data_IF_041756311998
#
_entry.id   IF_041756311998
#
_cell.length_a   1.000
_cell.length_b   1.000
_cell.length_c   1.000
_cell.angle_alpha   90.00
_cell.angle_beta   90.00
_cell.angle_gamma   90.00
#
_symmetry.space_group_name_H-M   'P 1'
#
loop_
_entity.id
_entity.type
_entity.pdbx_description
1 polymer ?
#
# COMPACT_ATOMS: atom_id res chain seq x y z
N UNK A 1 -55.62 27.17 -4.80
CA UNK A 1 -54.67 26.94 -6.23
C UNK A 1 -53.24 25.92 -5.13
N UNK A 2 -53.62 24.91 -4.14
CA UNK A 2 -52.46 24.94 -3.05
C UNK A 2 -51.98 23.04 -3.50
N UNK A 3 -53.04 22.33 -4.56
CA UNK A 3 -52.56 20.96 -4.13
C UNK A 3 -51.08 20.52 -5.04
N UNK A 4 -50.86 20.97 -5.65
CA UNK A 4 -49.62 21.05 -6.46
C UNK A 4 -47.94 20.72 -5.90
N UNK A 5 -48.14 21.63 -4.57
CA UNK A 5 -47.01 21.57 -4.07
C UNK A 5 -46.66 20.54 -2.59
N UNK A 6 -47.82 19.64 -2.31
CA UNK A 6 -47.52 18.52 -1.37
C UNK A 6 -46.86 17.49 -2.51
N UNK A 7 -47.38 17.22 -3.41
CA UNK A 7 -47.18 16.16 -4.33
C UNK A 7 -45.92 16.02 -4.57
N UNK A 8 -45.47 17.37 -4.77
CA UNK A 8 -43.63 17.90 -5.77
C UNK A 8 -43.13 17.15 -4.54
N UNK A 9 -43.40 17.48 -3.51
CA UNK A 9 -42.66 17.33 -2.04
C UNK A 9 -42.29 15.72 -1.49
N UNK A 10 -43.15 15.40 -1.68
CA UNK A 10 -43.39 14.00 -1.39
C UNK A 10 -42.61 12.79 -2.53
N UNK A 11 -42.60 13.33 -3.73
CA UNK A 11 -41.60 12.40 -4.87
C UNK A 11 -40.38 13.25 -4.89
N UNK A 12 -39.92 14.65 -4.66
CA UNK A 12 -38.52 14.76 -4.01
C UNK A 12 -37.58 13.89 -3.15
N UNK A 13 -38.31 13.63 -1.65
CA UNK A 13 -37.88 12.92 -0.62
C UNK A 13 -38.12 11.13 -1.03
N UNK A 14 -38.47 10.68 -1.64
CA UNK A 14 -39.07 9.69 -2.36
C UNK A 14 -37.77 9.50 -3.30
N UNK A 15 -37.18 10.12 -4.18
CA UNK A 15 -36.24 10.50 -4.88
C UNK A 15 -34.88 10.46 -4.04
N UNK A 16 -34.36 11.13 -3.06
CA UNK A 16 -33.82 11.27 -2.54
C UNK A 16 -33.25 10.12 -1.17
N UNK A 17 -34.72 9.49 -0.94
CA UNK A 17 -34.37 8.12 -0.07
C UNK A 17 -34.21 6.98 -0.99
N UNK A 18 -34.44 7.03 -1.89
CA UNK A 18 -34.01 6.11 -3.26
C UNK A 18 -32.38 6.25 -3.74
N UNK A 19 -31.89 7.41 -3.20
CA UNK A 19 -30.11 7.71 -4.28
C UNK A 19 -29.86 7.18 -2.70
N UNK A 20 -30.01 7.52 -1.65
CA UNK A 20 -29.47 7.14 -0.52
C UNK A 20 -29.03 5.35 -0.32
N UNK A 21 -29.63 4.98 -0.58
CA UNK A 21 -29.56 3.33 -1.03
C UNK A 21 -28.53 3.12 -1.67
N UNK A 22 -28.15 3.34 -2.32
CA UNK A 22 -26.69 3.25 -3.32
C UNK A 22 -25.43 3.66 -2.64
N UNK A 23 -24.99 3.19 -1.58
CA UNK A 23 -23.63 2.78 -1.06
C UNK A 23 -22.59 2.58 -2.25
N UNK A 24 -22.21 3.72 -3.00
CA UNK A 24 -21.21 3.25 -3.55
C UNK A 24 -19.72 2.74 -2.13
N UNK A 25 -19.53 1.74 -2.73
CA UNK A 25 -18.15 0.88 -2.21
C UNK A 25 -17.05 0.93 -2.72
N UNK A 26 -16.02 1.66 -2.82
CA UNK A 26 -14.63 1.78 -3.26
C UNK A 26 -13.79 0.82 -2.35
N UNK A 27 -13.50 -0.18 -3.23
CA UNK A 27 -12.15 -1.05 -2.61
C UNK A 27 -10.76 -0.91 -3.01
N UNK A 28 -10.16 -0.41 -2.87
CA UNK A 28 -8.79 -1.03 -3.12
C UNK A 28 -8.23 -1.76 -2.94
N UNK A 29 -7.26 -3.10 -3.47
CA UNK A 29 -6.54 -4.20 -3.10
C UNK A 29 -5.03 -3.70 -3.69
N UNK A 30 -4.07 -4.19 -2.85
CA UNK A 30 -2.56 -4.51 -2.75
C UNK A 30 -2.05 -5.48 -2.49
N UNK A 31 -1.60 -6.69 -3.71
CA UNK A 31 -1.11 -7.45 -3.68
C UNK A 31 0.27 -7.45 -3.64
N UNK A 32 1.00 -8.06 -2.63
CA UNK A 32 2.60 -7.88 -2.26
C UNK A 32 2.82 -9.16 -2.67
N UNK A 33 3.64 -9.77 -3.45
CA UNK A 33 4.34 -11.04 -3.91
C UNK A 33 6.01 -10.61 -3.62
N UNK A 34 6.44 -12.04 -3.68
CA UNK A 34 7.67 -12.53 -3.23
C UNK A 34 8.24 -13.14 -4.08
N UNK A 35 9.29 -13.39 -4.35
CA UNK A 35 9.87 -14.24 -5.36
C UNK A 35 11.47 -14.39 -4.38
N UNK A 36 11.90 -15.63 -3.58
CA UNK A 36 10.83 -16.61 -3.85
C UNK A 36 9.51 -16.18 -2.66
N UNK A 37 8.21 -17.49 -2.75
CA UNK A 37 7.31 -17.11 -2.02
C UNK A 37 7.49 -17.35 -0.34
N UNK A 38 6.33 -17.08 0.14
CA UNK A 38 6.73 -17.58 1.70
C UNK A 38 7.34 -16.14 2.94
N UNK A 39 8.10 -15.24 1.99
CA UNK A 39 8.41 -13.61 3.11
C UNK A 39 7.57 -13.00 3.73
N UNK A 40 8.16 -13.02 5.08
CA UNK A 40 6.97 -11.95 6.31
C UNK A 40 7.10 -10.30 5.19
N UNK A 41 5.88 -9.89 5.25
CA UNK A 41 5.68 -8.36 4.70
C UNK A 41 5.64 -7.45 5.70
N UNK A 42 6.22 -5.93 5.47
CA UNK A 42 5.70 -5.21 6.57
C UNK A 42 5.27 -4.39 5.17
N UNK A 43 4.38 -3.33 5.60
CA UNK A 43 3.67 -2.08 4.65
C UNK A 43 3.98 -0.90 5.75
N UNK A 44 4.52 -0.02 5.77
CA UNK A 44 4.63 1.07 6.35
C UNK A 44 4.94 0.82 7.78
N UNK A 45 5.71 -0.21 7.53
CA UNK A 45 6.41 -0.66 9.24
C UNK A 45 5.04 -1.17 9.90
N UNK A 46 4.44 -1.41 9.56
CA UNK A 46 2.77 -2.92 10.41
C UNK A 46 3.09 -4.09 9.43
N UNK A 47 3.01 -4.99 9.90
CA UNK A 47 3.20 -6.45 9.45
C UNK A 47 2.10 -6.83 9.14
N UNK A 48 2.03 -7.26 7.68
CA UNK A 48 0.45 -7.17 7.04
C UNK A 48 0.36 -8.91 7.07
N UNK A 49 1.69 -9.45 6.72
CA UNK A 49 1.57 -10.75 6.98
C UNK A 49 2.46 -11.72 6.02
N UNK A 50 2.47 -12.92 5.18
CA UNK A 50 3.45 -13.25 4.76
C UNK A 50 2.80 -13.43 3.26
N UNK A 51 4.03 -13.41 2.48
CA UNK A 51 3.55 -13.53 0.62
C UNK A 51 3.11 -14.49 0.13
N UNK A 52 2.37 -14.69 -0.23
CA UNK A 52 1.25 -13.50 -1.38
C UNK A 52 0.39 -12.95 -0.78
N UNK A 53 0.58 -11.67 0.09
CA UNK A 53 -0.95 -10.95 0.66
C UNK A 53 -1.44 -9.89 0.49
N UNK A 54 -2.68 -10.00 0.40
CA UNK A 54 -3.81 -8.86 -0.40
C UNK A 54 -3.75 -7.86 0.80
N UNK A 55 -3.66 -6.42 0.82
CA UNK A 55 -4.16 -5.33 1.55
C UNK A 55 -4.86 -4.16 1.15
N UNK A 56 -6.04 -4.42 1.88
CA UNK A 56 -7.04 -3.00 1.51
C UNK A 56 -6.27 -1.49 1.74
N UNK A 57 -6.38 -0.51 1.05
CA UNK A 57 -5.62 0.76 0.67
C UNK A 57 -6.46 1.52 0.55
N UNK A 58 -6.20 3.20 1.65
CA UNK A 58 -7.08 4.19 1.14
C UNK A 58 -6.62 4.99 0.75
N UNK A 59 -5.45 5.50 0.42
CA UNK A 59 -4.90 6.39 -0.24
C UNK A 59 -3.72 5.78 -1.89
N UNK A 60 -3.47 6.92 -2.74
CA UNK A 60 -2.89 6.57 -3.39
C UNK A 60 -1.50 7.36 -2.96
N UNK A 61 -0.02 6.94 -3.04
CA UNK A 61 1.06 7.50 -2.66
C UNK A 61 2.18 6.77 -3.00
N UNK A 62 3.24 6.87 -2.24
CA UNK A 62 4.35 6.11 -2.19
C UNK A 62 4.45 5.08 -0.61
N UNK A 63 4.59 3.63 -0.96
CA UNK A 63 4.21 3.10 0.56
C UNK A 63 5.85 2.17 0.73
N UNK A 64 6.34 2.25 2.07
CA UNK A 64 7.46 1.42 2.24
C UNK A 64 7.24 0.13 2.82
N UNK A 65 7.48 -0.70 1.60
CA UNK A 65 7.38 -2.37 1.68
C UNK A 65 8.56 -2.75 2.30
N UNK A 66 8.65 -3.73 2.95
CA UNK A 66 10.18 -4.29 3.72
C UNK A 66 9.74 -6.14 3.87
N UNK A 67 10.60 -6.94 3.00
CA UNK A 67 10.34 -8.00 2.62
C UNK A 67 11.42 -9.10 3.41
N UNK A 68 11.29 -9.82 4.65
CA UNK A 68 11.65 -10.45 5.32
C UNK A 68 11.50 -11.69 4.62
N UNK A 69 13.08 -12.40 5.17
CA UNK A 69 12.63 -13.62 4.76
C UNK A 69 14.08 -14.72 5.03
N UNK A 70 14.03 -16.09 5.87
CA UNK A 70 15.28 -16.85 6.61
C UNK A 70 15.97 -16.97 5.05
N UNK A 71 17.66 -16.40 5.26
CA UNK A 71 18.32 -16.45 4.71
C UNK A 71 18.24 -16.03 2.87
N UNK A 72 17.44 -15.04 2.88
CA UNK A 72 17.57 -13.81 2.25
C UNK A 72 17.96 -12.64 2.75
N UNK A 73 18.49 -11.75 1.98
CA UNK A 73 18.81 -10.62 2.45
C UNK A 73 17.19 -9.77 3.06
N UNK A 74 17.34 -9.23 3.47
CA UNK A 74 16.14 -7.59 4.20
C UNK A 74 15.71 -6.99 2.99
N UNK A 75 14.93 -6.83 1.95
CA UNK A 75 14.90 -5.79 1.16
C UNK A 75 13.34 -4.75 1.55
N UNK A 76 14.50 -3.78 1.31
CA UNK A 76 13.58 -2.42 1.48
C UNK A 76 13.47 -1.78 0.53
N UNK A 77 12.26 -1.24 0.28
CA UNK A 77 12.10 -0.87 -1.16
C UNK A 77 10.57 0.53 -0.62
N UNK A 78 10.56 1.42 -1.79
CA UNK A 78 9.39 2.47 -1.84
C UNK A 78 8.41 2.10 -3.00
N UNK A 79 7.55 1.54 -3.05
CA UNK A 79 6.65 1.38 -4.01
C UNK A 79 5.35 2.13 -3.86
N UNK A 80 5.36 3.07 -5.24
CA UNK A 80 4.22 3.67 -5.71
C UNK A 80 3.49 3.03 -6.54
N UNK A 81 2.32 3.33 -5.15
CA UNK A 81 1.02 3.15 -5.98
C UNK A 81 0.26 4.67 -6.86
N UNK A 82 0.07 4.44 -8.09
CA UNK A 82 -0.28 5.49 -9.15
C UNK A 82 -2.10 5.48 -8.81
N UNK A 83 -2.61 7.11 -8.81
CA UNK A 83 -3.93 6.91 -8.87
C UNK A 83 -4.30 6.86 -10.75
N UNK A 84 -5.15 6.25 -10.73
CA UNK A 84 -6.06 6.30 -12.07
C UNK A 84 -6.58 7.94 -11.89
N UNK A 85 -6.85 8.26 -13.58
CA UNK A 85 -7.34 9.70 -13.40
C UNK A 85 -8.66 9.94 -13.01
N UNK A 86 -9.60 9.02 -12.88
CA UNK A 86 -10.57 9.31 -12.04
C UNK A 86 -10.83 9.24 -10.41
N UNK A 87 -9.93 8.93 -9.83
CA UNK A 87 -9.24 9.52 -8.37
C UNK A 87 -8.50 10.65 -8.32
N UNK A 88 -8.22 11.25 -9.17
CA UNK A 88 -7.44 13.04 -9.28
C UNK A 88 -8.24 13.64 -7.95
N UNK A 89 -7.41 14.52 -6.60
CA UNK A 89 -8.18 15.16 -5.92
C UNK A 89 -9.52 16.30 -6.91
N UNK A 90 -10.60 16.63 -6.34
CA UNK A 90 -11.36 17.35 -7.30
C UNK A 90 -12.42 16.33 -7.96
N UNK A 91 -11.97 15.51 -8.88
CA UNK A 91 -12.62 14.51 -10.15
C UNK A 91 -13.27 13.51 -9.02
N UNK A 92 -12.22 12.78 -8.28
CA UNK A 92 -12.53 12.21 -7.38
C UNK A 92 -14.27 11.93 -6.34
N UNK A 93 -14.09 13.30 -5.78
CA UNK A 93 -15.61 13.65 -5.00
C UNK A 93 -17.03 13.12 -6.07
N UNK A 94 -16.89 13.35 -7.34
CA UNK A 94 -17.92 13.72 -8.50
C UNK A 94 -17.57 11.91 -8.76
N UNK A 95 -16.75 11.70 -8.85
CA UNK A 95 -17.05 9.46 -9.52
C UNK A 95 -17.24 9.20 -7.58
N UNK A 96 -16.73 8.93 -7.29
CA UNK A 96 -17.77 8.53 -5.87
C UNK A 96 -19.34 8.61 -5.13
N UNK A 97 -19.36 10.10 -5.34
CA UNK A 97 -20.60 10.89 -4.93
C UNK A 97 -21.87 10.38 -5.93
N UNK A 98 -21.32 10.65 -7.19
CA UNK A 98 -22.93 10.67 -8.31
C UNK A 98 -22.67 9.28 -9.55
N UNK A 99 -22.00 8.74 -9.38
CA UNK A 99 -21.84 7.14 -10.35
C UNK A 99 -21.82 6.36 -9.00
N UNK A 100 -22.93 5.36 -8.97
CA UNK A 100 -23.00 4.27 -7.83
C UNK A 100 -22.17 2.74 -8.58
N UNK A 101 -21.03 2.51 -8.73
CA UNK A 101 -20.53 2.27 -9.45
C UNK A 101 -19.85 1.32 -7.90
N UNK A 102 -19.71 -0.09 -8.28
CA UNK A 102 -19.11 -1.08 -7.13
C UNK A 102 -17.26 -0.83 -7.59
N UNK A 103 -16.54 0.15 -7.49
CA UNK A 103 -15.01 0.49 -8.11
C UNK A 103 -14.20 -0.41 -7.06
N UNK A 104 -13.90 -1.44 -7.91
CA UNK A 104 -12.81 -2.39 -7.31
C UNK A 104 -11.09 -2.00 -7.83
N UNK A 105 -10.26 -1.18 -7.14
CA UNK A 105 -9.26 -1.20 -7.64
C UNK A 105 -8.37 -2.13 -7.10
N UNK A 106 -7.53 -2.94 -8.27
CA UNK A 106 -6.68 -3.86 -7.79
C UNK A 106 -5.14 -3.86 -8.28
N UNK A 107 -3.79 -3.45 -7.13
CA UNK A 107 -2.79 -3.72 -7.75
C UNK A 107 -1.83 -4.42 -7.54
N UNK A 108 -1.51 -5.47 -7.84
CA UNK A 108 0.50 -5.94 -7.99
C UNK A 108 1.30 -6.07 -7.71
N UNK A 109 2.07 -5.79 -6.83
CA UNK A 109 3.56 -5.32 -6.93
C UNK A 109 4.56 -6.94 -6.37
N UNK A 110 5.47 -7.36 -7.14
CA UNK A 110 6.30 -8.41 -7.25
C UNK A 110 7.78 -8.31 -6.94
N UNK A 111 8.55 -8.63 -5.63
CA UNK A 111 9.74 -8.65 -5.58
C UNK A 111 10.58 -9.77 -5.32
N UNK A 112 11.41 -9.43 -5.90
CA UNK A 112 12.64 -10.79 -5.65
C UNK A 112 13.68 -10.53 -4.92
N UNK A 113 13.66 -11.32 -4.29
CA UNK A 113 14.43 -11.62 -2.71
C UNK A 113 16.07 -12.10 -3.60
N UNK A 114 17.18 -11.28 -3.04
CA UNK A 114 18.48 -11.50 -2.97
C UNK A 114 18.62 -12.82 -1.89
N UNK A 115 19.64 -13.88 -2.06
CA UNK A 115 20.19 -14.67 -1.30
C UNK A 115 21.21 -13.94 0.09
N UNK A 116 21.16 -14.54 1.11
CA UNK A 116 21.79 -13.51 2.26
C UNK A 116 23.23 -14.15 1.60
N UNK A 117 24.24 -13.38 1.38
CA UNK A 117 25.62 -13.03 1.46
C UNK A 117 26.17 -14.01 2.67
N UNK A 118 26.98 -15.08 2.38
CA UNK A 118 27.68 -16.09 3.81
C UNK A 118 28.88 -15.15 4.20
N UNK A 119 28.54 -14.32 5.81
CA UNK A 119 29.53 -13.70 6.11
C UNK A 119 30.90 -14.90 6.52
N UNK A 120 31.46 -14.03 5.87
CA UNK A 120 32.98 -14.61 6.41
C UNK A 120 33.39 -13.93 7.69
N UNK A 121 33.20 -14.71 8.60
CA UNK A 121 33.59 -14.45 10.11
C UNK A 121 35.04 -13.65 10.33
N UNK A 122 36.31 -14.35 9.38
CA UNK A 122 37.21 -14.19 9.83
C UNK A 122 37.74 -12.62 9.29
N UNK A 123 37.01 -12.98 7.54
CA UNK A 123 37.40 -11.32 7.60
C UNK A 123 36.54 -10.35 8.32
N UNK A 124 35.97 -10.41 8.42
CA UNK A 124 35.14 -9.81 9.58
C UNK A 124 36.09 -8.89 11.06
N UNK A 125 36.52 -10.30 11.51
CA UNK A 125 37.31 -9.98 12.28
C UNK A 125 38.63 -8.88 12.20
N UNK A 126 39.33 -9.17 11.02
CA UNK A 126 40.60 -8.63 10.67
C UNK A 126 40.11 -7.40 10.43
N UNK A 127 39.06 -6.96 9.64
CA UNK A 127 38.37 -6.16 9.23
C UNK A 127 38.40 -4.44 10.57
N UNK A 128 37.70 -5.35 11.82
CA UNK A 128 37.61 -4.82 12.84
C UNK A 128 38.81 -4.47 13.38
N UNK A 129 39.68 -5.68 13.46
CA UNK A 129 41.18 -5.40 14.07
C UNK A 129 41.73 -3.78 13.40
N UNK A 130 41.88 -3.96 12.00
CA UNK A 130 42.42 -2.94 11.46
C UNK A 130 41.79 -1.55 11.28
N UNK A 131 40.24 -1.79 11.46
CA UNK A 131 39.90 -0.68 11.97
C UNK A 131 39.99 0.43 13.51
N UNK A 132 40.39 -0.76 14.37
CA UNK A 132 40.73 -0.59 15.65
C UNK A 132 42.35 -0.03 15.98
N UNK A 133 43.32 -0.29 14.79
CA UNK A 133 44.54 0.19 14.71
C UNK A 133 44.58 1.78 14.09
N UNK A 134 43.68 1.41 13.15
CA UNK A 134 43.15 2.84 12.31
C UNK A 134 43.03 3.96 13.26
N UNK A 135 42.00 3.49 14.35
CA UNK A 135 41.16 5.00 14.67
C UNK A 135 42.63 5.01 16.69
N UNK A 136 43.16 3.92 16.77
CA UNK A 136 44.25 4.80 17.69
C UNK A 136 45.68 5.19 17.39
N UNK A 137 46.07 5.23 16.10
CA UNK A 137 47.38 5.74 15.36
C UNK A 137 46.75 6.54 14.06
N UNK A 138 45.76 7.31 14.25
CA UNK A 138 44.86 8.63 13.40
C UNK A 138 45.79 9.61 14.02
N UNK A 139 46.75 9.94 13.03
CA UNK A 139 47.35 11.30 13.26
C UNK A 139 46.43 12.70 13.58
N UNK A 140 46.67 13.30 13.83
CA UNK A 140 46.31 14.76 14.28
C UNK A 140 46.05 15.42 13.02
#
# INVERSE_FOLDING_TARGET
MTARLTAARGGLIALIALTCLQTGCVRRTLTLNSDPQGARVFLNDDEVGTSPVSVDFTWYGTYDVILRKDGYETLKTHHRVEPPWYQWPVIDFFAEVVLPCNLHDQHEATFALEPAQPIDSEALRQEAIQFREQSLFAPE
#
